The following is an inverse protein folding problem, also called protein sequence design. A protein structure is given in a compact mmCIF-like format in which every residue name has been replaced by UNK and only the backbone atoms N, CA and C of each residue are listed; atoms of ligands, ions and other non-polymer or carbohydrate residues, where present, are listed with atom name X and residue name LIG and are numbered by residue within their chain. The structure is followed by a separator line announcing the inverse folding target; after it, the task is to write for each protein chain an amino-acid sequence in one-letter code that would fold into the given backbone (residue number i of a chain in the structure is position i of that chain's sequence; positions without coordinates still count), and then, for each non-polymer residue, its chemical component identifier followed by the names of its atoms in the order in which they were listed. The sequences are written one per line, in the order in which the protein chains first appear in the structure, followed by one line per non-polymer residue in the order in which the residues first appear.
data_IF_142521161711
#
_entry.id   IF_142521161711
#
_cell.length_a   1.000
_cell.length_b   1.000
_cell.length_c   1.000
_cell.angle_alpha   90.00
_cell.angle_beta   90.00
_cell.angle_gamma   90.00
#
_symmetry.space_group_name_H-M   'P 1'
#
loop_
_entity.id
_entity.type
_entity.pdbx_description
1 polymer ?
#
# COMPACT_ATOMS: atom_id res chain seq x y z
N UNK A 1 38.72 33.37 0.20
CA UNK A 1 39.14 32.33 1.06
C UNK A 1 37.95 31.73 1.85
N UNK A 2 37.57 30.79 1.57
CA UNK A 2 36.56 29.75 2.02
C UNK A 2 36.07 29.65 3.19
N UNK A 3 34.60 29.36 2.84
CA UNK A 3 33.33 29.01 4.55
C UNK A 3 33.33 27.66 4.16
N UNK A 4 34.19 26.65 4.57
CA UNK A 4 33.85 25.19 4.30
C UNK A 4 32.41 25.21 5.46
N UNK A 5 31.20 25.13 4.50
CA UNK A 5 30.04 24.49 5.47
C UNK A 5 30.22 23.18 5.52
N UNK A 6 30.08 22.18 6.49
CA UNK A 6 30.45 21.14 7.28
C UNK A 6 28.98 20.56 6.92
N UNK A 7 28.99 19.18 5.75
CA UNK A 7 28.37 18.97 5.83
C UNK A 7 28.60 17.64 6.50
N UNK A 8 26.72 17.64 7.59
CA UNK A 8 26.60 16.63 8.88
C UNK A 8 26.14 15.78 7.65
N UNK A 9 26.87 14.40 7.18
CA UNK A 9 26.10 13.47 6.78
C UNK A 9 25.88 12.54 7.86
N UNK A 10 24.64 12.93 8.28
CA UNK A 10 23.70 11.82 9.11
C UNK A 10 23.64 11.03 8.65
N UNK A 11 24.18 9.73 8.53
CA UNK A 11 23.87 8.53 7.96
C UNK A 11 22.47 8.32 8.15
N UNK A 12 21.72 7.88 7.39
CA UNK A 12 20.35 7.43 7.69
C UNK A 12 20.08 6.45 8.33
N UNK A 13 19.49 6.91 9.40
CA UNK A 13 19.01 5.87 10.79
C UNK A 13 18.58 4.54 9.63
N UNK A 14 18.50 3.60 8.71
CA UNK A 14 17.50 2.76 8.89
C UNK A 14 16.60 2.34 10.45
N UNK A 15 16.01 3.03 11.01
CA UNK A 15 15.45 2.12 11.78
C UNK A 15 14.66 1.25 10.99
N UNK A 16 14.80 -0.22 11.45
CA UNK A 16 13.40 -1.28 11.16
C UNK A 16 12.69 -0.58 11.43
N UNK A 17 11.74 -0.67 10.73
CA UNK A 17 10.19 -0.21 10.75
C UNK A 17 9.69 -1.81 11.08
N UNK A 18 8.85 -1.83 12.32
CA UNK A 18 8.35 -2.78 12.47
C UNK A 18 7.13 -3.16 11.41
N UNK A 19 7.48 -3.62 10.57
CA UNK A 19 6.17 -3.86 9.31
C UNK A 19 5.34 -4.65 9.71
N UNK A 20 4.25 -4.03 10.37
CA UNK A 20 2.55 -4.98 10.47
C UNK A 20 2.00 -4.51 9.42
N UNK A 21 1.20 -6.23 9.43
CA UNK A 21 0.15 -6.52 8.20
C UNK A 21 -0.57 -6.57 8.46
N UNK A 22 -2.02 -6.26 7.60
CA UNK A 22 -3.15 -6.87 7.09
C UNK A 22 -3.25 -7.05 5.76
N UNK A 23 -3.86 -8.45 5.61
CA UNK A 23 -4.55 -9.28 4.12
C UNK A 23 -5.84 -8.65 4.35
N UNK A 24 -5.90 -8.28 2.73
CA UNK A 24 -7.30 -7.74 3.11
C UNK A 24 -7.56 -8.72 1.48
N UNK A 25 -8.55 -9.32 1.37
CA UNK A 25 -9.03 -9.86 0.18
C UNK A 25 -10.13 -8.87 -0.35
N UNK A 26 -9.97 -8.27 -2.09
CA UNK A 26 -10.30 -7.57 -2.69
C UNK A 26 -11.75 -8.57 -3.37
N UNK A 27 -13.15 -8.38 -4.03
CA UNK A 27 -13.82 -9.28 -4.74
C UNK A 27 -13.30 -9.88 -5.87
N UNK A 28 -14.04 -10.56 -5.78
CA UNK A 28 -13.17 -11.62 -7.83
C UNK A 28 -13.98 -10.67 -8.94
N UNK A 29 -15.51 -10.29 -8.31
CA UNK A 29 -15.94 -8.95 -10.12
C UNK A 29 -14.91 -8.01 -9.91
N UNK A 30 -13.82 -7.45 -9.59
CA UNK A 30 -13.26 -5.97 -8.76
C UNK A 30 -12.80 -5.89 -10.56
N UNK A 31 -13.49 -4.70 -11.15
CA UNK A 31 -13.14 -3.90 -12.16
C UNK A 31 -11.79 -3.55 -11.96
N UNK A 32 -10.66 -3.83 -12.98
CA UNK A 32 -9.22 -3.59 -13.17
C UNK A 32 -8.91 -2.50 -14.41
N UNK A 33 -8.55 -1.38 -14.10
CA UNK A 33 -7.69 -0.63 -15.07
C UNK A 33 -6.29 -0.46 -14.67
N UNK A 34 -5.79 0.45 -15.84
CA UNK A 34 -4.20 0.15 -15.60
C UNK A 34 -3.60 1.40 -16.86
N UNK A 35 -2.89 1.77 -16.47
CA UNK A 35 -2.09 3.27 -17.06
C UNK A 35 -0.64 3.34 -17.04
N UNK A 36 -0.06 3.86 -18.34
CA UNK A 36 1.11 4.32 -17.97
C UNK A 36 1.08 5.73 -17.00
N UNK A 37 1.98 6.08 -16.01
CA UNK A 37 2.09 7.01 -15.42
C UNK A 37 2.21 8.25 -16.33
N UNK A 38 1.84 9.20 -15.99
CA UNK A 38 1.83 10.80 -16.58
C UNK A 38 3.20 11.31 -15.84
N UNK A 39 3.92 12.22 -16.31
CA UNK A 39 5.15 12.62 -16.48
C UNK A 39 4.84 13.18 -15.12
N UNK A 40 3.25 13.91 -14.96
CA UNK A 40 3.18 15.11 -13.76
C UNK A 40 2.94 14.12 -12.62
N UNK A 41 2.36 13.10 -12.72
CA UNK A 41 3.10 11.90 -11.35
C UNK A 41 4.09 11.25 -10.88
N UNK A 42 4.82 11.50 -12.05
CA UNK A 42 6.50 10.89 -11.77
C UNK A 42 7.06 11.68 -11.08
N UNK A 43 6.68 12.84 -11.40
CA UNK A 43 7.73 14.15 -10.48
C UNK A 43 7.42 13.56 -9.11
N UNK A 44 6.53 13.37 -8.71
CA UNK A 44 6.11 13.11 -7.36
C UNK A 44 6.36 12.10 -6.42
N UNK A 45 7.20 11.24 -7.67
CA UNK A 45 7.65 9.70 -6.80
C UNK A 45 9.26 9.89 -6.54
N UNK A 46 9.91 8.96 -5.73
CA UNK A 46 10.96 9.02 -5.50
C UNK A 46 11.33 9.12 -7.15
N UNK A 47 12.79 8.82 -7.08
CA UNK A 47 13.60 8.81 -8.65
C UNK A 47 13.68 7.55 -9.15
N UNK A 48 13.32 7.31 -9.94
CA UNK A 48 13.21 5.69 -10.78
C UNK A 48 14.10 5.51 -12.21
N UNK A 49 14.31 4.58 -12.51
CA UNK A 49 14.73 4.38 -13.82
C UNK A 49 13.85 3.21 -14.46
N UNK A 50 13.13 2.59 -13.81
CA UNK A 50 11.97 1.96 -14.17
C UNK A 50 11.10 2.09 -14.60
N UNK A 51 9.91 1.62 -15.85
CA UNK A 51 8.81 2.20 -16.38
C UNK A 51 7.93 2.26 -14.64
N UNK A 52 6.68 3.04 -14.87
CA UNK A 52 5.80 3.17 -13.59
C UNK A 52 4.47 2.48 -14.70
N UNK A 53 3.71 1.84 -13.26
CA UNK A 53 2.39 2.13 -14.02
C UNK A 53 1.41 2.00 -12.77
N UNK A 54 0.45 2.75 -12.88
CA UNK A 54 -1.03 3.04 -12.45
C UNK A 54 -1.74 1.71 -12.40
N UNK A 55 -1.92 0.94 -11.26
CA UNK A 55 -3.02 0.02 -11.30
C UNK A 55 -4.43 0.44 -10.41
N UNK A 56 -5.59 0.49 -10.98
CA UNK A 56 -6.74 0.98 -10.19
C UNK A 56 -7.62 -0.28 -9.73
N UNK A 57 -8.31 -0.39 -8.78
CA UNK A 57 -9.40 -1.70 -8.70
C UNK A 57 -10.82 -1.09 -8.23
N UNK A 58 -11.64 -1.36 -8.64
CA UNK A 58 -12.88 -1.08 -7.97
C UNK A 58 -13.83 -1.94 -7.90
N UNK A 59 -13.83 -2.36 -6.42
CA UNK A 59 -14.79 -3.31 -6.06
C UNK A 59 -16.06 -3.59 -6.78
N UNK A 60 -16.85 -4.28 -7.15
CA UNK A 60 -18.25 -4.08 -7.46
C UNK A 60 -19.01 -3.97 -6.27
N UNK A 61 -18.92 -4.89 -5.26
CA UNK A 61 -19.42 -5.05 -4.29
C UNK A 61 -18.25 -4.60 -3.00
N UNK A 62 -18.55 -3.22 -2.06
CA UNK A 62 -17.41 -3.14 -1.43
C UNK A 62 -17.76 -4.22 -0.04
N UNK A 63 -19.37 -4.71 0.04
CA UNK A 63 -19.60 -5.53 1.45
C UNK A 63 -18.69 -7.14 1.46
N UNK A 64 -18.45 -7.39 0.25
CA UNK A 64 -17.27 -8.46 -0.08
C UNK A 64 -16.29 -8.43 -0.20
N UNK A 65 -15.44 -6.86 0.55
CA UNK A 65 -14.10 -6.70 1.03
C UNK A 65 -14.00 -6.92 2.39
N UNK A 66 -12.57 -8.52 2.50
CA UNK A 66 -12.94 -9.08 3.49
C UNK A 66 -11.35 -8.50 4.39
N UNK A 67 -11.12 -8.46 5.32
CA UNK A 67 -9.62 -8.78 6.36
C UNK A 67 -9.56 -10.04 6.51
N UNK A 68 -8.82 -10.69 6.10
CA UNK A 68 -8.29 -12.64 5.93
C UNK A 68 -7.28 -12.82 7.72
N UNK A 69 -6.38 -11.77 7.25
CA UNK A 69 -5.34 -11.84 8.41
C UNK A 69 -4.70 -10.84 8.88
N UNK A 70 -4.18 -10.65 9.82
CA UNK A 70 -3.53 -9.69 10.53
C UNK A 70 -2.36 -9.88 11.63
N UNK A 71 -1.36 -9.53 11.48
CA UNK A 71 -0.47 -9.50 12.61
C UNK A 71 -0.29 -8.96 14.13
N UNK A 72 0.69 -9.29 14.99
CA UNK A 72 1.03 -8.29 15.59
C UNK A 72 1.40 -6.38 15.06
N UNK A 73 0.85 -5.69 16.03
CA UNK A 73 0.07 -5.49 17.13
C UNK A 73 -1.22 -5.25 17.07
N UNK A 74 -2.06 -5.90 15.83
CA UNK A 74 -3.71 -5.93 16.05
C UNK A 74 -4.07 -6.80 16.40
N UNK A 75 -3.74 -8.25 16.69
CA UNK A 75 -3.80 -9.15 17.17
C UNK A 75 -3.68 -9.35 18.69
N UNK A 76 -2.79 -8.19 19.19
CA UNK A 76 -2.76 -8.16 21.15
C UNK A 76 -3.77 -7.17 21.25
N UNK A 77 -4.79 -8.29 21.76
CA UNK A 77 -6.08 -7.54 23.01
C UNK A 77 -5.90 -7.12 23.72
N UNK A 78 -6.17 -5.61 23.86
CA UNK A 78 -6.01 -4.58 24.72
C UNK A 78 -5.01 -3.56 24.31
N UNK A 79 -4.15 -4.07 23.49
CA UNK A 79 -3.33 -2.97 22.80
C UNK A 79 -4.52 -1.65 21.79
N UNK A 80 -3.57 -0.59 21.65
CA UNK A 80 -4.38 0.90 20.83
C UNK A 80 -4.62 -0.37 19.37
N UNK A 81 -4.13 -0.27 18.79
CA UNK A 81 -4.12 -0.90 17.13
C UNK A 81 -5.75 -2.41 17.06
N UNK A 82 -5.62 -2.83 18.64
CA UNK A 82 -7.20 -3.93 18.33
C UNK A 82 -8.24 -3.40 17.97
N UNK A 83 -8.35 -2.61 18.35
CA UNK A 83 -9.57 -1.39 17.86
C UNK A 83 -9.59 -0.91 16.65
N UNK A 84 -8.36 -0.98 15.78
CA UNK A 84 -7.87 -0.60 14.30
C UNK A 84 -8.98 -2.29 13.62
N UNK A 85 -9.39 -2.80 13.86
CA UNK A 85 -9.73 -4.17 13.79
C UNK A 85 -10.90 -3.98 14.21
N UNK A 86 -11.12 -4.42 15.14
CA UNK A 86 -12.22 -4.84 16.19
C UNK A 86 -13.09 -3.99 17.11
N UNK A 87 -12.79 -2.58 16.87
CA UNK A 87 -13.45 -1.66 18.25
C UNK A 87 -13.56 0.28 16.88
N UNK A 88 -13.51 -0.42 15.91
CA UNK A 88 -14.17 1.27 14.77
C UNK A 88 -12.80 2.38 15.23
N UNK A 89 -11.76 1.69 15.97
CA UNK A 89 -10.80 2.91 16.49
C UNK A 89 -10.15 3.73 15.04
N UNK A 90 -9.58 5.18 14.72
CA UNK A 90 -9.13 5.79 14.28
C UNK A 90 -7.65 5.66 13.96
N UNK A 91 -7.10 5.57 13.18
CA UNK A 91 -5.76 6.08 12.36
C UNK A 91 -5.41 6.89 11.92
N UNK A 92 -4.69 7.74 12.74
CA UNK A 92 -4.61 8.81 13.12
C UNK A 92 -5.30 10.18 13.23
N UNK A 93 -6.76 9.51 14.03
CA UNK A 93 -8.37 10.42 14.53
C UNK A 93 -8.76 11.09 13.41
N UNK A 94 -8.67 10.48 12.40
CA UNK A 94 -8.98 10.67 10.44
C UNK A 94 -9.85 9.66 10.15
N UNK A 95 -9.08 8.36 9.95
CA UNK A 95 -10.11 7.41 8.88
C UNK A 95 -9.91 5.66 10.05
N UNK A 96 -10.89 5.20 10.08
CA UNK A 96 -10.94 3.69 10.41
C UNK A 96 -10.53 2.92 9.71
N UNK A 97 -9.77 1.86 9.65
CA UNK A 97 -9.62 0.91 9.17
C UNK A 97 -11.29 0.66 7.70
N UNK A 98 -12.31 0.65 8.38
CA UNK A 98 -13.58 0.55 7.23
C UNK A 98 -14.02 1.63 6.64
N UNK A 99 -13.34 2.64 6.92
CA UNK A 99 -13.39 4.23 6.13
C UNK A 99 -12.14 3.75 4.94
N UNK A 100 -11.20 3.07 4.97
CA UNK A 100 -9.98 2.68 3.75
C UNK A 100 -10.69 1.51 2.93
N UNK A 101 -11.08 0.45 3.94
CA UNK A 101 -11.39 -0.34 2.91
C UNK A 101 -13.05 -0.24 2.54
N UNK A 102 -13.90 0.86 2.63
CA UNK A 102 -14.82 1.35 1.99
C UNK A 102 -14.75 2.10 0.81
N UNK A 103 -13.73 2.27 0.11
CA UNK A 103 -13.59 3.23 -1.07
C UNK A 103 -13.74 2.71 -1.67
N UNK A 104 -14.74 3.65 -2.80
CA UNK A 104 -15.16 3.35 -4.20
C UNK A 104 -13.35 2.81 -5.33
N UNK A 105 -12.60 3.26 -5.22
CA UNK A 105 -11.44 2.01 -5.87
C UNK A 105 -10.21 2.25 -4.89
N UNK A 106 -9.13 1.31 -5.42
CA UNK A 106 -7.70 1.45 -4.17
C UNK A 106 -7.00 1.51 -5.94
N UNK A 107 -5.81 2.48 -5.66
CA UNK A 107 -4.89 2.72 -6.78
C UNK A 107 -3.36 2.65 -5.86
N UNK A 108 -2.87 1.63 -6.88
CA UNK A 108 -1.49 1.07 -6.74
C UNK A 108 -0.77 1.70 -7.87
N UNK A 109 0.64 2.29 -7.62
CA UNK A 109 2.03 2.87 -8.34
C UNK A 109 2.39 1.26 -8.48
N UNK A 110 3.05 1.01 -9.35
CA UNK A 110 3.78 0.03 -9.84
C UNK A 110 5.32 0.04 -10.58
N UNK A 111 6.45 -0.46 -10.14
CA UNK A 111 7.47 -0.41 -10.89
C UNK A 111 7.37 -1.80 -12.17
N UNK A 112 6.46 -1.30 -12.94
CA UNK A 112 6.53 -2.19 -14.01
C UNK A 112 5.80 -1.62 -15.34
N UNK A 113 5.86 -2.02 -16.78
CA UNK A 113 4.96 -1.57 -17.50
C UNK A 113 3.70 -1.96 -17.26
N UNK A 114 2.74 -1.28 -18.07
CA UNK A 114 1.27 -1.87 -18.12
C UNK A 114 1.04 -3.25 -18.19
N UNK A 115 1.79 -3.46 -19.54
CA UNK A 115 1.60 -4.82 -19.88
C UNK A 115 2.03 -5.69 -18.98
N UNK A 116 3.27 -5.65 -18.34
CA UNK A 116 3.66 -6.56 -17.34
C UNK A 116 3.01 -6.54 -16.19
N UNK A 117 2.53 -5.69 -15.81
CA UNK A 117 1.52 -5.34 -14.48
C UNK A 117 0.43 -6.50 -14.79
N UNK A 118 -0.21 -6.20 -15.68
CA UNK A 118 -1.49 -7.21 -16.25
C UNK A 118 -1.64 -7.77 -16.51
N UNK A 119 -0.55 -8.78 -17.10
CA UNK A 119 -0.37 -10.35 -17.16
C UNK A 119 0.14 -10.55 -15.98
N UNK A 120 0.69 -10.32 -14.97
CA UNK A 120 0.85 -11.32 -13.86
C UNK A 120 -0.03 -10.46 -12.55
N UNK A 121 -1.09 -9.63 -12.13
CA UNK A 121 -1.40 -9.47 -11.39
C UNK A 121 -2.70 -10.64 -10.69
N UNK A 122 -3.40 -11.23 -11.60
CA UNK A 122 -3.95 -12.82 -11.31
C UNK A 122 -2.86 -13.76 -11.36
N UNK A 123 -1.91 -13.82 -11.89
CA UNK A 123 -0.87 -15.18 -11.17
C UNK A 123 -0.90 -15.45 -9.80
N UNK A 124 -1.25 -16.61 -9.14
CA UNK A 124 -0.40 -17.01 -8.22
C UNK A 124 0.77 -16.52 -7.81
N UNK A 125 0.51 -15.56 -6.74
CA UNK A 125 1.93 -15.49 -5.80
C UNK A 125 2.97 -16.54 -5.95
N UNK A 126 4.44 -16.62 -6.36
CA UNK A 126 5.47 -17.24 -6.59
C UNK A 126 5.85 -17.82 -5.27
N UNK A 127 6.03 -18.97 -4.89
CA UNK A 127 6.50 -19.42 -3.59
C UNK A 127 8.14 -18.54 -3.25
N UNK A 128 8.09 -18.54 -1.87
CA UNK A 128 7.70 -18.60 -0.42
C UNK A 128 5.69 -17.52 -0.23
N UNK A 129 5.58 -16.67 -1.25
CA UNK A 129 4.77 -16.09 -1.22
C UNK A 129 3.12 -16.29 -1.45
N UNK A 130 2.94 -17.77 -1.16
CA UNK A 130 1.96 -18.77 -1.41
C UNK A 130 1.02 -19.04 -0.14
#
# INVERSE_FOLDING_TARGET
MDLAYAMHTGRARIIPTETYSIDVQLPTNSVVTHDELEAAMLKRLPDSTKTMCRIDVYPQDISEVVVKEYEMPFANKGHQCDAFINGNGTIEDRFTLLNILQQESFSFIVASTSYAAMKNLFQPLPPPLR
#
